data_IF_722108500273
#
_entry.id   IF_722108500273
#
_cell.length_a   1.000
_cell.length_b   1.000
_cell.length_c   1.000
_cell.angle_alpha   90.00
_cell.angle_beta   90.00
_cell.angle_gamma   90.00
#
_symmetry.space_group_name_H-M   'P 1'
#
loop_
_entity.id
_entity.type
_entity.pdbx_description
1 polymer ?
#
# COMPACT_ATOMS: atom_id res chain seq x y z
N UNK A 1 -4.02 -10.04 -3.55
CA UNK A 1 -3.36 -9.37 -3.30
C UNK A 1 -2.84 -9.18 -1.47
N UNK A 2 -1.05 -9.40 -1.14
CA UNK A 2 -1.24 -8.88 0.10
C UNK A 2 -0.53 -7.83 0.59
N UNK A 3 -0.01 -7.42 1.68
CA UNK A 3 0.87 -6.61 2.52
C UNK A 3 2.08 -7.70 2.29
N UNK A 4 3.13 -7.22 1.63
CA UNK A 4 4.49 -7.64 1.72
C UNK A 4 5.48 -7.68 2.58
N UNK A 5 5.22 -6.46 3.87
CA UNK A 5 6.34 -6.78 4.37
C UNK A 5 5.99 -5.94 6.15
N UNK A 6 6.56 -6.11 6.70
CA UNK A 6 6.17 -4.96 8.37
C UNK A 6 6.15 -6.20 9.18
N UNK A 7 5.09 -5.17 10.33
CA UNK A 7 4.08 -5.90 11.24
C UNK A 7 2.92 -6.75 10.28
N UNK A 8 2.11 -6.03 9.29
CA UNK A 8 0.89 -6.57 8.67
C UNK A 8 1.26 -7.84 7.71
N UNK A 9 2.83 -8.13 7.53
CA UNK A 9 3.15 -8.85 6.32
C UNK A 9 2.30 -10.21 6.21
N UNK A 10 1.67 -9.87 5.01
CA UNK A 10 1.24 -11.51 4.76
C UNK A 10 -0.79 -11.64 4.56
N UNK A 11 -1.29 -10.57 5.51
CA UNK A 11 -2.67 -10.08 5.37
C UNK A 11 -3.30 -9.86 3.98
N UNK A 12 -3.63 -10.90 3.35
CA UNK A 12 -4.60 -10.89 2.30
C UNK A 12 -5.56 -9.80 2.26
N UNK A 13 -5.31 -8.63 0.99
CA UNK A 13 -6.28 -7.56 1.59
C UNK A 13 -7.41 -8.10 -0.12
N UNK A 14 -8.93 -7.27 0.59
CA UNK A 14 -9.95 -7.66 -0.25
C UNK A 14 -9.76 -6.29 -1.32
N UNK A 15 -10.02 -7.46 -2.74
CA UNK A 15 -9.65 -6.35 -3.96
C UNK A 15 -10.93 -6.91 -4.62
N UNK A 16 -12.14 -6.25 -5.51
CA UNK A 16 -12.80 -6.23 -6.31
C UNK A 16 -12.08 -6.95 -7.65
N UNK A 17 -12.64 -8.56 -7.71
CA UNK A 17 -12.42 -9.32 -8.70
C UNK A 17 -12.75 -8.77 -9.94
N UNK A 18 -12.04 -7.44 -10.52
CA UNK A 18 -12.38 -6.58 -11.98
C UNK A 18 -10.83 -6.80 -12.61
N UNK A 19 -11.10 -6.43 -13.98
CA UNK A 19 -10.46 -6.03 -14.90
C UNK A 19 -9.77 -4.63 -14.44
N UNK A 20 -10.39 -3.91 -14.18
CA UNK A 20 -10.25 -2.74 -13.94
C UNK A 20 -8.96 -2.13 -12.75
N UNK A 21 -8.88 -3.50 -12.22
CA UNK A 21 -7.77 -3.29 -11.17
C UNK A 21 -6.18 -3.97 -11.73
N UNK A 22 -5.38 -3.18 -11.79
CA UNK A 22 -3.53 -3.53 -12.78
C UNK A 22 -3.38 -3.69 -11.28
N UNK A 23 -2.87 -5.13 -11.02
CA UNK A 23 -2.04 -5.53 -9.54
C UNK A 23 -0.90 -5.06 -9.56
N UNK A 24 -0.60 -4.12 -8.75
CA UNK A 24 0.99 -4.20 -8.99
C UNK A 24 1.76 -5.31 -8.15
N UNK A 25 2.76 -6.11 -8.88
CA UNK A 25 3.62 -6.91 -8.35
C UNK A 25 4.65 -6.89 -6.69
N UNK A 26 4.61 -8.07 -6.37
CA UNK A 26 4.98 -7.78 -5.10
C UNK A 26 6.56 -7.37 -5.34
N UNK A 27 7.29 -7.50 -5.93
CA UNK A 27 8.79 -6.87 -6.64
C UNK A 27 8.45 -5.52 -6.93
N UNK A 28 7.79 -4.66 -7.54
CA UNK A 28 7.43 -3.53 -7.61
C UNK A 28 7.23 -2.61 -6.74
N UNK A 29 6.54 -2.97 -5.87
CA UNK A 29 6.09 -2.88 -4.39
C UNK A 29 7.27 -2.74 -3.52
N UNK A 30 8.02 -3.93 -3.39
CA UNK A 30 9.01 -3.96 -2.50
C UNK A 30 10.56 -3.21 -2.78
N UNK A 31 10.65 -2.52 -4.43
CA UNK A 31 11.69 -1.82 -5.24
C UNK A 31 11.15 -0.50 -4.28
N UNK A 32 10.52 0.31 -4.16
CA UNK A 32 9.78 1.60 -3.73
C UNK A 32 9.83 1.60 -2.54
N UNK A 33 9.56 0.37 -1.35
CA UNK A 33 9.88 0.76 0.13
C UNK A 33 11.64 0.87 -0.01
N UNK A 34 12.27 -0.52 -0.76
CA UNK A 34 13.75 -0.20 -0.53
C UNK A 34 14.42 1.07 -0.91
N UNK A 35 13.71 1.62 -1.98
CA UNK A 35 14.30 2.63 -2.14
C UNK A 35 13.89 3.97 -1.16
N UNK A 36 12.71 4.12 -0.47
CA UNK A 36 12.54 4.46 0.35
C UNK A 36 13.12 4.33 2.20
N UNK A 37 13.31 2.99 2.39
CA UNK A 37 14.25 3.02 3.57
C UNK A 37 13.67 3.15 4.80
N UNK A 38 14.17 3.73 5.70
CA UNK A 38 13.86 4.40 6.93
C UNK A 38 13.09 5.32 6.67
N UNK A 39 13.01 6.20 5.63
CA UNK A 39 11.83 7.06 5.98
C UNK A 39 11.03 7.15 5.94
N UNK A 40 10.33 5.87 5.73
CA UNK A 40 8.70 5.80 6.08
C UNK A 40 8.59 5.69 7.39
N UNK A 41 9.52 5.26 8.19
CA UNK A 41 8.82 4.82 9.71
C UNK A 41 8.74 6.62 10.42
N UNK A 42 7.60 6.66 10.82
CA UNK A 42 7.39 7.63 11.31
C UNK A 42 6.70 8.81 10.95
N UNK A 43 6.46 8.86 9.44
CA UNK A 43 6.39 9.45 8.24
C UNK A 43 5.08 9.35 7.88
N UNK A 44 4.54 10.76 7.62
CA UNK A 44 3.21 11.05 7.31
C UNK A 44 3.07 11.12 5.75
N UNK A 45 1.84 9.82 5.23
CA UNK A 45 2.07 9.35 3.80
C UNK A 45 0.79 9.70 3.40
N UNK A 46 1.23 10.58 1.83
CA UNK A 46 -0.46 10.58 1.48
C UNK A 46 0.15 9.49 -0.16
N UNK A 47 -1.14 8.91 -0.34
CA UNK A 47 -1.54 8.03 -1.46
C UNK A 47 -2.76 7.95 -2.28
N UNK A 48 -2.46 9.66 -3.25
CA UNK A 48 -3.15 9.88 -3.86
C UNK A 48 -4.19 8.98 -4.98
N UNK A 49 -3.91 8.39 -5.34
CA UNK A 49 -4.01 6.64 -6.52
C UNK A 49 -4.52 5.37 -5.48
N UNK A 50 -4.90 5.81 -4.34
CA UNK A 50 -4.73 4.57 -3.50
C UNK A 50 -5.40 3.31 -3.74
N UNK A 51 -6.38 3.34 -4.89
CA UNK A 51 -7.10 2.28 -5.20
C UNK A 51 -7.31 0.95 -4.30
N UNK A 52 -6.47 0.17 -3.91
CA UNK A 52 -6.76 -1.37 -2.98
C UNK A 52 -6.05 -0.67 -1.64
N UNK A 53 -5.32 0.30 -1.65
CA UNK A 53 -4.91 1.25 -0.09
C UNK A 53 -3.50 0.31 -0.22
N UNK A 54 -3.15 -0.60 -1.25
CA UNK A 54 -1.90 -1.72 -1.02
C UNK A 54 -0.28 -1.18 -0.45
N UNK A 55 -0.23 0.25 -1.05
CA UNK A 55 0.60 0.91 -0.90
C UNK A 55 0.96 1.99 0.48
N UNK A 56 0.02 2.66 0.98
CA UNK A 56 -0.41 3.17 2.23
C UNK A 56 -0.44 2.40 3.03
N UNK A 57 -1.00 1.06 2.83
CA UNK A 57 -1.25 -0.02 4.13
C UNK A 57 0.29 -0.85 4.32
N UNK A 58 0.91 -0.68 3.14
CA UNK A 58 2.28 -1.37 2.85
C UNK A 58 3.26 -0.21 3.99
N UNK A 59 3.13 1.40 3.69
CA UNK A 59 3.89 2.07 4.47
C UNK A 59 3.51 2.09 6.15
N UNK A 60 1.88 1.47 6.29
CA UNK A 60 1.73 1.71 7.47
C UNK A 60 2.44 0.37 8.46
N UNK A 61 2.45 -0.61 7.63
CA UNK A 61 2.80 -1.93 7.76
C UNK A 61 4.57 -1.76 8.59
N UNK A 62 5.09 -0.63 8.36
CA UNK A 62 6.25 -0.59 8.14
C UNK A 62 6.76 0.54 9.41
N UNK A 63 5.49 0.79 10.13
CA UNK A 63 5.65 1.76 11.07
C UNK A 63 5.52 3.59 10.51
N UNK A 64 5.12 3.46 9.59
CA UNK A 64 4.76 4.99 9.01
C UNK A 64 3.56 5.68 9.97
N UNK A 65 3.61 6.97 10.43
CA UNK A 65 3.03 8.03 11.33
C UNK A 65 1.52 7.93 10.98
N UNK A 66 1.28 8.43 9.81
CA UNK A 66 -0.04 8.51 9.84
C UNK A 66 -0.13 8.61 8.16
N UNK A 67 -1.64 8.27 7.62
CA UNK A 67 -1.71 8.02 6.36
C UNK A 67 -3.21 8.49 5.63
N UNK A 68 -3.04 9.45 4.64
CA UNK A 68 -4.26 9.86 3.94
C UNK A 68 -4.34 9.10 2.47
N UNK A 69 -5.02 8.25 2.12
CA UNK A 69 -5.57 8.18 1.30
C UNK A 69 -6.42 8.55 0.09
N UNK A 70 -6.69 8.70 -1.09
CA UNK A 70 -7.22 9.41 -1.75
C UNK A 70 -7.56 8.43 -2.88
N UNK A 71 -8.99 8.31 -3.35
CA UNK A 71 -9.10 7.87 -4.88
C UNK A 71 -10.11 8.43 -5.40
N UNK A 72 -10.89 8.38 -6.30
CA UNK A 72 -11.48 8.94 -7.49
C UNK A 72 -13.34 8.17 -7.52
N UNK A 73 -12.29 6.46 -7.62
CA UNK A 73 -13.64 5.44 -7.55
C UNK A 73 -14.49 5.03 -6.21
N UNK A 74 -15.56 5.02 -6.37
CA UNK A 74 -15.69 4.15 -4.71
C UNK A 74 -15.43 2.93 -4.98
N UNK A 75 -15.74 2.35 -3.98
CA UNK A 75 -15.56 0.65 -3.56
C UNK A 75 -16.73 0.09 -4.08
N UNK A 76 -16.71 -0.73 -4.91
CA UNK A 76 -17.81 -1.20 -5.68
C UNK A 76 -17.72 -3.04 -5.17
#
# INVERSE_FOLDING_TARGET
MRITSGLARGILLDVPRTDAVRPATDAARQAIFSSLGCAVEGAAVLDLFAGTGSDGLGAASRGGGSGDFAQTHAAT
#
